data_IF_228002723046
#
_entry.id   IF_228002723046
#
_cell.length_a   1.000
_cell.length_b   1.000
_cell.length_c   1.000
_cell.angle_alpha   90.00
_cell.angle_beta   90.00
_cell.angle_gamma   90.00
#
_symmetry.space_group_name_H-M   'P 1'
#
loop_
_entity.id
_entity.type
_entity.pdbx_description
1 polymer ?
#
# COMPACT_ATOMS: atom_id res chain seq x y z
N UNK A 1 21.82 -41.83 60.76
CA UNK A 1 21.14 -41.97 59.07
C UNK A 1 21.62 -40.34 58.33
N UNK A 2 22.32 -40.88 57.43
CA UNK A 2 23.08 -40.22 56.90
C UNK A 2 22.32 -39.80 55.58
N UNK A 3 22.88 -38.41 55.33
CA UNK A 3 22.65 -37.59 54.05
C UNK A 3 21.26 -37.72 53.33
N UNK A 4 20.98 -36.23 52.89
CA UNK A 4 21.86 -35.10 51.99
C UNK A 4 21.05 -34.20 51.31
N UNK A 5 21.11 -32.84 51.41
CA UNK A 5 20.47 -31.86 51.02
C UNK A 5 20.07 -32.24 49.34
N UNK A 6 18.97 -31.90 48.67
CA UNK A 6 18.60 -32.51 47.28
C UNK A 6 17.56 -30.22 46.93
N UNK A 7 18.89 -29.67 46.73
CA UNK A 7 19.31 -28.53 44.87
C UNK A 7 18.49 -28.21 44.58
N UNK A 8 17.84 -27.50 44.36
CA UNK A 8 17.07 -26.11 43.72
C UNK A 8 17.53 -26.94 42.15
N UNK A 9 16.14 -26.92 41.62
CA UNK A 9 16.92 -26.95 40.10
C UNK A 9 16.33 -25.45 39.68
N UNK A 10 17.88 -25.38 39.16
CA UNK A 10 17.94 -24.10 38.53
C UNK A 10 17.06 -24.42 37.18
N UNK A 11 16.71 -23.05 36.70
CA UNK A 11 15.84 -22.95 35.61
C UNK A 11 16.36 -22.45 34.56
N UNK A 12 16.58 -23.92 33.23
CA UNK A 12 17.24 -23.19 32.23
C UNK A 12 16.40 -22.75 31.45
N UNK A 13 16.47 -20.98 31.71
CA UNK A 13 15.71 -20.21 30.65
C UNK A 13 16.59 -20.14 29.38
N UNK A 14 16.13 -21.30 28.25
CA UNK A 14 16.98 -21.41 27.05
C UNK A 14 16.98 -20.30 26.35
N UNK A 15 17.51 -19.43 25.82
CA UNK A 15 17.66 -18.66 25.17
C UNK A 15 17.58 -18.87 24.14
N UNK A 16 16.12 -18.63 22.95
CA UNK A 16 15.86 -19.58 21.68
C UNK A 16 16.72 -18.12 21.03
N UNK A 17 17.58 -17.69 20.63
CA UNK A 17 18.26 -17.19 19.66
C UNK A 17 17.55 -17.62 18.44
N UNK A 18 16.79 -16.83 18.29
CA UNK A 18 15.73 -17.26 16.39
C UNK A 18 17.76 -17.00 15.75
N UNK A 19 18.16 -17.57 15.22
CA UNK A 19 19.59 -17.76 14.06
C UNK A 19 18.78 -16.55 13.08
N UNK A 20 19.00 -15.46 12.78
CA UNK A 20 18.64 -14.45 12.18
C UNK A 20 19.49 -14.76 10.60
N UNK A 21 17.93 -15.28 9.99
CA UNK A 21 17.76 -16.21 8.25
C UNK A 21 19.15 -15.59 7.80
N UNK A 22 20.16 -15.24 7.62
CA UNK A 22 20.88 -14.44 6.42
C UNK A 22 20.88 -15.08 5.26
N UNK A 23 19.63 -14.50 4.71
CA UNK A 23 19.24 -14.31 3.12
C UNK A 23 20.83 -14.43 2.39
N UNK A 24 21.40 -14.94 1.67
CA UNK A 24 22.50 -14.38 0.37
C UNK A 24 21.52 -13.08 -0.23
N UNK A 25 22.70 -12.19 -0.19
CA UNK A 25 22.65 -11.12 -1.13
C UNK A 25 22.11 -11.27 -2.72
N UNK A 26 22.94 -12.47 -2.97
CA UNK A 26 21.98 -12.89 -4.03
C UNK A 26 20.32 -13.25 -4.38
N UNK A 27 19.97 -13.79 -3.34
CA UNK A 27 18.39 -14.73 -2.75
C UNK A 27 17.77 -13.80 -2.22
N UNK A 28 18.03 -12.10 -1.98
CA UNK A 28 16.93 -10.87 -2.01
C UNK A 28 16.47 -10.93 -3.08
N UNK A 29 15.26 -11.34 -3.68
CA UNK A 29 13.98 -10.70 -4.60
C UNK A 29 14.33 -9.24 -4.51
N UNK A 30 14.81 -9.18 -5.14
CA UNK A 30 14.83 -7.47 -5.65
C UNK A 30 13.58 -7.13 -6.12
N UNK A 31 11.97 -7.34 -5.13
CA UNK A 31 11.24 -6.57 -5.35
C UNK A 31 12.00 -5.05 -6.07
N UNK A 32 10.94 -5.15 -7.55
CA UNK A 32 11.46 -3.70 -7.70
C UNK A 32 11.00 -2.93 -6.75
N UNK A 33 11.81 -2.12 -6.30
CA UNK A 33 11.26 -0.60 -5.50
C UNK A 33 9.74 0.32 -6.48
N UNK A 34 8.75 0.84 -6.02
CA UNK A 34 8.31 2.01 -7.13
C UNK A 34 9.09 2.69 -8.08
N UNK A 35 10.29 3.49 -7.80
CA UNK A 35 11.17 4.39 -7.44
C UNK A 35 11.68 3.79 -9.50
N UNK A 36 12.14 2.62 -9.31
CA UNK A 36 12.50 1.92 -10.84
C UNK A 36 11.63 1.87 -11.84
N UNK A 37 10.49 2.06 -11.67
CA UNK A 37 9.28 1.70 -12.44
C UNK A 37 9.48 2.67 -13.67
N UNK A 38 8.88 2.45 -14.85
CA UNK A 38 8.32 2.79 -16.00
C UNK A 38 7.07 3.53 -16.18
N UNK A 39 7.02 5.05 -15.64
CA UNK A 39 5.81 5.61 -15.24
C UNK A 39 5.32 6.32 -17.21
N UNK A 40 3.98 6.31 -17.77
CA UNK A 40 3.91 6.72 -18.77
C UNK A 40 2.34 7.36 -18.70
N UNK A 41 1.44 8.49 -18.94
CA UNK A 41 0.03 8.64 -19.11
C UNK A 41 -0.10 7.10 -19.39
N UNK A 42 -1.88 7.39 -18.32
CA UNK A 42 -2.59 5.92 -18.55
C UNK A 42 -3.80 6.01 -19.83
N UNK A 43 -3.92 5.26 -20.16
CA UNK A 43 -5.52 5.29 -21.22
C UNK A 43 -6.88 4.61 -20.21
N UNK A 44 -7.39 5.94 -20.33
CA UNK A 44 -8.88 5.37 -19.68
C UNK A 44 -9.29 4.16 -19.67
N UNK A 45 -9.36 3.03 -20.34
CA UNK A 45 -9.64 1.91 -20.24
C UNK A 45 -8.92 1.28 -19.60
N UNK A 46 -7.48 1.72 -19.39
CA UNK A 46 -6.84 0.87 -18.28
C UNK A 46 -6.80 0.88 -16.89
N UNK A 47 -7.99 2.27 -16.55
CA UNK A 47 -8.07 2.64 -15.23
C UNK A 47 -8.85 1.56 -14.42
N UNK A 48 -10.04 0.82 -15.20
CA UNK A 48 -10.99 0.14 -14.28
C UNK A 48 -10.18 -1.27 -13.35
N UNK A 49 -10.51 -1.45 -12.15
CA UNK A 49 -9.76 -2.27 -11.53
C UNK A 49 -9.93 -2.15 -9.87
N UNK A 50 -8.79 -2.90 -9.33
CA UNK A 50 -9.03 -2.69 -7.54
C UNK A 50 -7.35 -2.70 -7.42
N UNK A 51 -7.24 -1.25 -6.37
CA UNK A 51 -5.90 -0.69 -6.03
C UNK A 51 -5.69 -0.37 -4.87
N UNK A 52 -4.32 -0.91 -4.37
CA UNK A 52 -4.18 -0.34 -2.93
C UNK A 52 -2.73 0.64 -2.90
N UNK A 53 -2.39 1.45 -1.67
CA UNK A 53 -1.75 2.03 -1.77
C UNK A 53 -0.47 1.37 -1.32
N UNK A 54 0.46 1.50 -1.94
CA UNK A 54 1.93 1.18 -1.56
C UNK A 54 2.53 2.38 -1.03
N UNK A 55 2.59 3.51 -1.67
CA UNK A 55 3.66 4.77 -1.13
C UNK A 55 2.66 6.00 -1.00
N UNK A 56 2.74 6.97 -0.24
CA UNK A 56 2.14 8.14 -0.26
C UNK A 56 3.10 9.46 0.22
N UNK A 57 2.76 10.29 -0.85
CA UNK A 57 3.55 11.73 -0.58
C UNK A 57 2.70 12.81 -0.34
N UNK A 58 3.89 13.71 0.21
CA UNK A 58 3.00 15.26 0.31
C UNK A 58 2.06 15.34 1.45
N UNK A 59 1.23 16.16 1.34
CA UNK A 59 0.10 16.41 2.94
C UNK A 59 -0.62 15.44 3.00
N UNK A 60 -1.31 14.69 1.96
CA UNK A 60 -1.90 13.45 2.25
C UNK A 60 -1.18 12.08 2.96
N UNK A 61 0.52 11.89 2.66
CA UNK A 61 0.92 11.13 3.99
C UNK A 61 0.98 11.30 5.36
N UNK A 62 0.51 12.67 5.93
CA UNK A 62 0.76 13.35 7.07
C UNK A 62 -0.92 12.80 7.74
N UNK A 63 -2.15 12.52 7.24
CA UNK A 63 -2.93 12.36 7.58
C UNK A 63 -3.71 11.19 6.74
N UNK A 64 -3.00 10.44 6.05
CA UNK A 64 -3.97 9.08 5.60
C UNK A 64 -1.98 7.51 5.92
N UNK A 65 -2.73 6.43 6.43
CA UNK A 65 -2.21 5.27 6.52
C UNK A 65 -2.35 4.30 5.34
N UNK A 66 -3.41 4.42 4.82
CA UNK A 66 -4.01 3.92 3.45
C UNK A 66 -5.13 3.86 2.97
N UNK A 67 -5.06 3.87 1.36
CA UNK A 67 -5.93 3.69 0.43
C UNK A 67 -6.24 2.88 -0.18
N UNK A 68 -7.53 2.75 -0.80
CA UNK A 68 -8.36 1.38 -1.36
C UNK A 68 -8.79 2.60 -2.70
N UNK A 69 -8.52 2.05 -3.61
CA UNK A 69 -9.88 1.99 -4.61
C UNK A 69 -10.23 1.12 -5.53
N UNK A 70 -12.04 0.83 -5.95
CA UNK A 70 -12.11 0.43 -6.89
C UNK A 70 -12.77 1.23 -8.12
N UNK A 71 -12.64 1.45 -9.51
CA UNK A 71 -13.18 1.84 -10.30
C UNK A 71 -13.52 0.81 -11.18
N UNK A 72 -14.93 0.82 -11.56
CA UNK A 72 -15.27 0.15 -12.67
C UNK A 72 -15.60 0.82 -14.16
N UNK A 73 -15.72 0.59 -14.98
CA UNK A 73 -16.16 0.42 -16.84
C UNK A 73 -17.14 1.62 -16.81
N UNK A 74 -18.01 1.59 -15.96
CA UNK A 74 -19.29 2.22 -16.26
C UNK A 74 -18.83 3.63 -15.32
N UNK A 75 -17.53 4.60 -14.85
CA UNK A 75 -17.48 5.43 -14.65
C UNK A 75 -17.65 5.39 -13.07
N UNK A 76 -17.74 4.58 -12.33
CA UNK A 76 -18.35 4.73 -10.74
C UNK A 76 -16.76 4.07 -10.15
N UNK A 77 -16.37 4.77 -8.68
CA UNK A 77 -15.48 4.27 -7.80
C UNK A 77 -16.09 3.94 -6.73
N UNK A 78 -15.25 3.04 -5.92
CA UNK A 78 -15.32 2.82 -4.36
C UNK A 78 -14.13 3.44 -3.89
N UNK A 79 -13.89 4.27 -3.14
CA UNK A 79 -12.69 4.64 -2.31
C UNK A 79 -13.06 4.34 -0.49
N UNK A 80 -11.38 3.65 -0.11
CA UNK A 80 -11.43 3.27 1.31
C UNK A 80 -10.36 3.89 1.85
N UNK A 81 -9.96 4.89 2.74
CA UNK A 81 -9.07 5.35 3.13
C UNK A 81 -8.77 5.30 4.75
N UNK A 82 -7.93 4.56 5.28
CA UNK A 82 -7.10 4.54 6.81
C UNK A 82 -6.63 5.63 7.37
N UNK A 83 -7.47 6.31 7.76
CA UNK A 83 -7.19 7.89 8.39
C UNK A 83 -5.95 7.80 9.31
N UNK A 84 -4.85 8.19 9.70
CA UNK A 84 -4.22 8.58 11.20
C UNK A 84 -4.56 9.54 12.18
N UNK A 85 -5.69 8.57 13.09
CA UNK A 85 -6.42 9.56 13.97
C UNK A 85 -6.27 8.79 15.53
N UNK A 86 -6.72 8.67 16.54
CA UNK A 86 -7.01 8.56 17.56
C UNK A 86 -8.07 8.29 18.14
N UNK A 87 -9.29 6.63 17.88
CA UNK A 87 -8.38 5.79 17.27
C UNK A 87 -7.84 5.85 15.47
N UNK A 88 -7.41 5.39 14.74
CA UNK A 88 -7.62 5.47 13.41
C UNK A 88 -8.44 4.59 13.20
N UNK A 89 -9.45 5.28 11.85
CA UNK A 89 -10.51 4.42 11.56
C UNK A 89 -10.68 4.79 9.96
N UNK A 90 -11.56 3.63 9.46
CA UNK A 90 -11.82 4.06 7.89
C UNK A 90 -12.95 4.86 7.62
N UNK A 91 -12.81 5.47 6.15
CA UNK A 91 -13.78 6.64 6.01
C UNK A 91 -13.96 5.96 4.36
N UNK A 92 -15.11 5.44 4.45
CA UNK A 92 -15.41 5.23 2.69
C UNK A 92 -15.95 5.97 1.79
N UNK A 93 -15.95 6.12 0.40
CA UNK A 93 -17.00 7.25 -0.66
C UNK A 93 -16.87 5.97 -1.85
N UNK A 94 -18.41 6.66 -2.33
CA UNK A 94 -18.87 5.98 -3.06
C UNK A 94 -18.59 7.06 -4.43
N UNK A 95 -18.49 7.58 -5.56
CA UNK A 95 -18.79 8.36 -6.77
C UNK A 95 -18.45 7.93 -8.01
N UNK A 96 -18.67 9.14 -8.46
CA UNK A 96 -18.16 8.89 -10.32
C UNK A 96 -16.62 9.32 -10.41
N UNK A 97 -16.53 8.60 -11.58
CA UNK A 97 -14.94 9.21 -11.63
C UNK A 97 -14.89 9.62 -13.69
N UNK A 98 -14.39 10.60 -14.00
CA UNK A 98 -14.46 10.65 -15.25
C UNK A 98 -12.32 10.99 -16.00
N UNK A 99 -11.93 10.78 -16.90
CA UNK A 99 -10.87 10.81 -17.31
C UNK A 99 -10.68 12.00 -18.99
N UNK A 100 -10.00 13.05 -18.86
CA UNK A 100 -9.67 13.85 -19.92
C UNK A 100 -8.58 14.35 -19.43
N UNK A 101 -7.73 14.24 -20.85
CA UNK A 101 -6.09 14.95 -21.07
C UNK A 101 -5.32 14.90 -20.05
N UNK A 102 -5.29 13.65 -19.84
CA UNK A 102 -4.16 12.70 -18.90
C UNK A 102 -4.52 13.15 -17.55
N UNK A 103 -5.88 13.35 -17.35
CA UNK A 103 -6.33 14.00 -15.58
C UNK A 103 -7.90 12.51 -15.67
N UNK A 104 -7.43 12.03 -14.18
CA UNK A 104 -8.41 11.80 -13.23
C UNK A 104 -9.43 12.57 -12.65
N UNK A 105 -10.49 12.94 -12.59
CA UNK A 105 -11.10 13.44 -11.64
C UNK A 105 -12.37 12.54 -10.85
N UNK A 106 -12.25 13.19 -9.43
CA UNK A 106 -13.37 12.12 -8.85
C UNK A 106 -14.32 13.01 -8.58
N UNK A 107 -15.90 12.66 -8.46
CA UNK A 107 -16.96 13.57 -8.37
C UNK A 107 -16.38 15.22 -8.98
N UNK A 108 -16.53 16.21 -7.74
CA UNK A 108 -16.43 17.22 -8.20
C UNK A 108 -14.93 18.16 -7.60
N UNK A 109 -14.14 16.92 -6.93
CA UNK A 109 -12.84 17.26 -6.34
C UNK A 109 -11.46 17.75 -7.65
N UNK A 110 -10.59 18.07 -7.32
CA UNK A 110 -9.68 18.58 -8.27
C UNK A 110 -9.06 17.43 -9.01
N UNK A 111 -8.71 17.72 -10.45
CA UNK A 111 -8.59 16.46 -11.16
C UNK A 111 -7.02 16.12 -10.54
N UNK A 112 -6.50 14.83 -11.00
CA UNK A 112 -5.27 14.75 -10.65
C UNK A 112 -4.58 14.10 -11.79
N UNK A 113 -3.31 14.18 -12.33
CA UNK A 113 -2.61 13.80 -13.36
C UNK A 113 -2.35 12.45 -13.08
N UNK A 114 -2.98 11.33 -13.84
CA UNK A 114 -2.35 9.84 -13.74
C UNK A 114 -1.55 9.32 -14.75
N UNK A 115 -0.77 8.43 -14.37
CA UNK A 115 -0.43 7.86 -15.32
C UNK A 115 0.10 6.05 -14.39
N UNK A 116 0.24 5.37 -15.55
CA UNK A 116 0.38 3.99 -15.42
C UNK A 116 1.85 3.27 -15.45
N UNK A 117 1.99 2.27 -15.34
CA UNK A 117 3.47 1.21 -16.05
C UNK A 117 2.50 0.00 -16.48
N UNK A 118 3.35 -0.54 -17.30
CA UNK A 118 2.97 -2.20 -18.07
C UNK A 118 2.07 -2.68 -17.13
N UNK A 119 2.59 -2.69 -15.85
CA UNK A 119 2.12 -3.94 -15.00
C UNK A 119 1.41 -3.33 -14.07
N UNK A 120 0.63 -2.59 -14.63
CA UNK A 120 -0.40 -2.36 -13.33
C UNK A 120 -0.75 -1.13 -12.31
N UNK A 121 0.83 -0.87 -12.00
CA UNK A 121 0.93 0.16 -11.00
C UNK A 121 0.53 1.73 -11.62
N UNK A 122 -0.49 2.28 -10.80
CA UNK A 122 -1.35 3.61 -10.80
C UNK A 122 -0.50 4.56 -10.17
N UNK A 123 -0.22 6.10 -10.47
CA UNK A 123 0.18 7.00 -9.75
C UNK A 123 -1.06 7.97 -10.17
N UNK A 124 -1.34 8.28 -9.02
CA UNK A 124 -2.39 9.52 -9.26
C UNK A 124 -1.21 10.91 -8.40
N UNK A 125 -1.19 12.00 -9.07
CA UNK A 125 -0.59 13.00 -8.39
C UNK A 125 -1.64 14.10 -8.06
N UNK A 126 -1.63 15.01 -7.39
CA UNK A 126 -2.36 16.35 -6.98
C UNK A 126 -1.84 17.00 -6.48
N UNK A 127 -2.47 18.29 -5.89
CA UNK A 127 -1.91 19.52 -5.03
C UNK A 127 -1.81 19.28 -3.74
N UNK A 128 -1.93 17.75 -2.91
CA UNK A 128 -1.45 17.47 -1.52
C UNK A 128 -0.77 16.31 -1.67
N UNK A 129 -0.38 16.16 -2.67
CA UNK A 129 0.81 15.03 -3.26
C UNK A 129 0.79 14.22 -4.06
N UNK A 130 1.59 12.76 -4.18
CA UNK A 130 1.00 11.91 -4.62
C UNK A 130 0.77 10.57 -3.92
N UNK A 131 0.45 9.77 -4.55
CA UNK A 131 -0.08 8.56 -3.99
C UNK A 131 0.15 7.36 -5.30
N UNK A 132 0.83 6.03 -5.15
CA UNK A 132 1.13 5.01 -5.66
C UNK A 132 0.46 4.06 -5.11
N UNK A 133 -0.13 3.74 -6.24
CA UNK A 133 -1.24 2.37 -6.41
C UNK A 133 -0.74 1.42 -6.91
N UNK A 134 -0.63 -0.18 -5.99
CA UNK A 134 -0.68 -1.04 -6.98
C UNK A 134 -2.29 -1.85 -7.19
N UNK A 135 -1.49 -2.37 -8.45
CA UNK A 135 -3.12 -3.24 -8.74
C UNK A 135 -3.33 -4.28 -8.20
N UNK A 136 -4.44 -5.10 -7.70
CA UNK A 136 -4.85 -6.03 -7.14
C UNK A 136 -5.21 -7.48 -8.26
N UNK A 137 -4.73 -8.31 -8.29
CA UNK A 137 -4.88 -9.03 -9.03
C UNK A 137 -6.16 -10.32 -8.31
N UNK A 138 -7.45 -9.54 -9.54
CA UNK A 138 -8.55 -10.77 -8.93
C UNK A 138 -8.24 -11.95 -9.87
N UNK A 139 -8.64 -13.04 -8.15
CA UNK A 139 -8.28 -14.22 -8.50
C UNK A 139 -9.62 -15.10 -8.99
#
# INVERSE_FOLDING_TARGET
>A
MRRSATLLSLLLLGTSCIAPSVVDPGDRSLVMGYEDLQWSPAAAEAIPGTYVSEHLSGAVAGVLLKLVYRFDAEGNYTGAALIDGAPPHFEVLTGHWSYQADHLQLDEAAPATVEMTADGWLRLTGEEGAVILRREIEG
#
